data_IF_039823938543
#
_entry.id   IF_039823938543
#
_cell.length_a   1.000
_cell.length_b   1.000
_cell.length_c   1.000
_cell.angle_alpha   90.00
_cell.angle_beta   90.00
_cell.angle_gamma   90.00
#
_symmetry.space_group_name_H-M   'P 1'
#
loop_
_entity.id
_entity.type
_entity.pdbx_description
1 polymer ?
#
# COMPACT_ATOMS: atom_id res chain seq x y z
N UNK A 1 24.75 -36.18 18.19
CA UNK A 1 23.12 -35.69 18.53
C UNK A 1 22.76 -34.08 18.94
N UNK A 2 24.42 -33.82 19.05
CA UNK A 2 23.91 -32.20 19.31
C UNK A 2 24.20 -31.51 18.17
N UNK A 3 24.86 -31.90 16.77
CA UNK A 3 24.59 -30.87 15.60
C UNK A 3 23.74 -30.31 14.34
N UNK A 4 22.40 -32.22 15.05
CA UNK A 4 21.58 -31.56 14.20
C UNK A 4 20.30 -30.30 14.73
N UNK A 5 20.10 -30.35 16.15
CA UNK A 5 19.40 -29.86 16.88
C UNK A 5 20.05 -28.11 16.67
N UNK A 6 20.72 -27.70 16.59
CA UNK A 6 21.78 -26.35 16.63
C UNK A 6 21.55 -25.96 14.69
N UNK A 7 21.47 -26.85 13.69
CA UNK A 7 21.14 -26.84 12.54
C UNK A 7 19.30 -26.79 12.28
N UNK A 8 19.07 -27.35 12.81
CA UNK A 8 17.45 -26.87 13.19
C UNK A 8 17.26 -25.59 13.56
N UNK A 9 17.72 -24.88 14.73
CA UNK A 9 17.43 -24.04 15.38
C UNK A 9 18.12 -22.80 14.19
N UNK A 10 18.93 -22.68 13.71
CA UNK A 10 19.67 -21.96 13.00
C UNK A 10 18.70 -21.02 11.41
N UNK A 11 18.51 -22.83 11.16
CA UNK A 11 17.54 -22.79 9.79
C UNK A 11 16.30 -22.05 10.18
N UNK A 12 15.50 -22.29 11.55
CA UNK A 12 14.13 -21.63 11.74
C UNK A 12 14.35 -19.98 11.87
N UNK A 13 15.54 -20.03 12.38
CA UNK A 13 15.41 -18.51 12.93
C UNK A 13 16.00 -17.68 11.98
N UNK A 14 16.63 -18.52 10.74
CA UNK A 14 17.16 -17.91 9.28
C UNK A 14 15.57 -17.48 8.13
N UNK A 15 14.81 -18.40 8.70
CA UNK A 15 13.20 -18.30 8.02
C UNK A 15 12.45 -17.07 8.70
N UNK A 16 12.40 -16.86 9.73
CA UNK A 16 11.89 -15.83 11.04
C UNK A 16 12.37 -14.47 10.17
N UNK A 17 13.86 -14.81 10.30
CA UNK A 17 14.43 -13.31 9.52
C UNK A 17 14.07 -13.13 8.36
N UNK A 18 14.29 -13.89 7.60
CA UNK A 18 13.88 -13.76 5.93
C UNK A 18 12.79 -13.19 5.78
N UNK A 19 11.54 -13.89 6.57
CA UNK A 19 10.17 -13.51 6.36
C UNK A 19 9.69 -12.02 7.06
N UNK A 20 10.54 -11.31 8.28
CA UNK A 20 10.53 -10.59 8.80
C UNK A 20 10.98 -9.25 7.87
N UNK A 21 12.05 -9.95 7.49
CA UNK A 21 12.85 -8.78 6.14
C UNK A 21 12.28 -8.66 4.75
N UNK A 22 11.43 -9.68 4.48
CA UNK A 22 10.39 -9.71 3.20
C UNK A 22 9.02 -8.63 3.30
N UNK A 23 8.56 -8.75 4.89
CA UNK A 23 7.92 -7.64 5.29
C UNK A 23 7.51 -6.23 5.27
N UNK A 24 9.11 -6.18 5.34
CA UNK A 24 9.93 -4.90 5.91
C UNK A 24 10.07 -4.17 4.37
N UNK A 25 9.96 -4.86 3.31
CA UNK A 25 9.61 -4.12 1.97
C UNK A 25 9.22 -2.68 1.86
N UNK A 26 10.55 -1.61 1.64
CA UNK A 26 10.28 -0.33 1.44
C UNK A 26 9.08 -0.27 0.61
N UNK A 27 8.68 0.87 1.15
CA UNK A 27 7.08 1.58 -0.25
C UNK A 27 8.11 2.26 -1.14
N UNK A 28 8.11 1.55 -2.48
CA UNK A 28 9.23 1.97 -3.29
C UNK A 28 9.19 3.02 -3.90
N UNK A 29 10.12 3.91 -3.85
CA UNK A 29 10.16 5.52 -3.80
C UNK A 29 9.15 5.81 -5.17
N UNK A 30 8.88 6.76 -4.97
CA UNK A 30 7.90 7.67 -6.02
C UNK A 30 8.69 8.21 -6.45
N UNK A 31 8.88 8.32 -8.41
CA UNK A 31 9.38 9.68 -8.97
C UNK A 31 8.25 10.45 -9.27
N UNK A 32 8.48 11.74 -10.04
CA UNK A 32 7.62 12.24 -9.82
C UNK A 32 6.90 12.09 -11.25
N UNK A 33 6.84 11.40 -11.99
CA UNK A 33 5.92 10.65 -13.34
C UNK A 33 4.72 9.44 -12.80
N UNK A 34 5.19 9.03 -12.03
CA UNK A 34 4.80 8.14 -11.13
C UNK A 34 3.28 9.25 -10.17
N UNK A 35 3.97 9.80 -9.30
CA UNK A 35 2.87 10.65 -8.57
C UNK A 35 2.44 11.36 -9.48
N UNK A 36 2.08 11.80 -10.75
CA UNK A 36 1.21 12.39 -11.21
C UNK A 36 0.53 12.04 -12.27
N UNK A 37 0.80 10.43 -12.45
CA UNK A 37 0.12 9.25 -12.64
C UNK A 37 -0.82 9.06 -11.75
N UNK A 38 -0.45 8.80 -10.59
CA UNK A 38 -1.18 8.10 -9.45
C UNK A 38 -2.52 9.50 -9.28
N UNK A 39 -1.67 10.59 -9.29
CA UNK A 39 -3.06 11.91 -8.72
C UNK A 39 -3.69 11.89 -10.30
N UNK A 40 -3.69 11.58 -11.48
CA UNK A 40 -4.69 11.89 -13.00
C UNK A 40 -5.47 10.30 -12.73
N UNK A 41 -4.66 9.29 -12.45
CA UNK A 41 -5.70 8.26 -12.37
C UNK A 41 -6.60 8.14 -10.94
N UNK A 42 -6.11 8.84 -10.07
CA UNK A 42 -7.47 9.33 -9.21
C UNK A 42 -8.58 10.05 -9.33
N UNK A 43 -8.33 11.15 -9.46
CA UNK A 43 -9.20 12.02 -10.49
C UNK A 43 -10.37 11.43 -11.30
N UNK A 44 -10.15 9.98 -12.18
CA UNK A 44 -10.70 9.61 -12.96
C UNK A 44 -11.72 8.63 -12.48
N UNK A 45 -10.72 7.76 -11.37
CA UNK A 45 -11.74 7.02 -10.79
C UNK A 45 -12.48 6.56 -9.82
N UNK A 46 -11.77 8.01 -8.79
CA UNK A 46 -13.18 8.90 -7.86
C UNK A 46 -13.90 9.65 -8.23
N UNK A 47 -15.14 9.58 -7.49
CA UNK A 47 -16.42 10.48 -7.48
C UNK A 47 -16.71 10.65 -6.34
N UNK A 48 -17.47 11.64 -6.05
CA UNK A 48 -18.09 12.10 -4.79
C UNK A 48 -19.63 11.41 -5.00
N UNK A 49 -19.64 10.65 -3.33
CA UNK A 49 -20.68 9.36 -2.90
C UNK A 49 -20.82 8.14 -3.71
N UNK A 50 -19.98 7.80 -4.59
CA UNK A 50 -19.86 6.29 -5.59
C UNK A 50 -19.48 5.51 -4.25
N UNK A 51 -20.21 3.94 -4.35
CA UNK A 51 -19.36 2.91 -3.93
C UNK A 51 -18.18 2.83 -3.83
N UNK A 52 -17.88 2.21 -3.09
CA UNK A 52 -16.73 1.29 -2.74
C UNK A 52 -16.28 0.36 -4.20
N UNK A 53 -15.23 0.74 -5.15
CA UNK A 53 -15.10 -0.21 -6.10
C UNK A 53 -13.55 -0.60 -5.96
N UNK A 54 -13.59 -1.96 -6.41
CA UNK A 54 -12.19 -2.49 -7.27
C UNK A 54 -11.80 -1.78 -8.27
N UNK A 55 -10.89 -1.31 -8.55
CA UNK A 55 -10.17 -0.71 -10.04
C UNK A 55 -9.53 -1.62 -10.98
N UNK A 56 -10.07 -2.59 -12.35
CA UNK A 56 -9.53 -3.49 -12.47
C UNK A 56 -7.78 -3.36 -13.16
N UNK A 57 -6.94 -4.12 -13.05
CA UNK A 57 -5.71 -3.85 -13.64
C UNK A 57 -5.68 -3.35 -14.92
N UNK A 58 -6.73 -3.40 -15.85
CA UNK A 58 -6.69 -3.21 -16.84
C UNK A 58 -7.19 -1.90 -17.51
N UNK A 59 -7.18 -1.28 -16.14
CA UNK A 59 -7.42 0.48 -16.21
C UNK A 59 -6.27 1.21 -15.12
N UNK A 60 -5.47 0.46 -14.79
CA UNK A 60 -4.07 1.12 -14.04
C UNK A 60 -3.27 1.31 -14.99
N UNK A 61 -3.00 3.06 -14.49
CA UNK A 61 -1.58 3.53 -15.82
C UNK A 61 -0.53 2.71 -15.42
N UNK A 62 0.74 2.14 -16.48
CA UNK A 62 1.67 1.72 -16.63
C UNK A 62 2.54 2.19 -15.22
N UNK A 63 2.78 3.31 -14.87
CA UNK A 63 3.33 3.40 -13.85
C UNK A 63 3.11 2.69 -12.27
N UNK A 64 1.63 3.00 -12.20
CA UNK A 64 1.25 2.03 -10.90
C UNK A 64 1.79 0.67 -11.10
N UNK A 65 1.66 0.14 -12.77
CA UNK A 65 1.83 -1.62 -12.44
C UNK A 65 3.36 -1.96 -12.44
N UNK A 66 4.07 -0.84 -12.81
CA UNK A 66 5.56 -1.15 -12.26
C UNK A 66 5.91 -1.69 -10.75
N UNK A 67 4.67 -0.70 -9.91
CA UNK A 67 4.82 -0.96 -8.66
C UNK A 67 4.30 -2.25 -8.55
N UNK A 68 3.62 -2.84 -8.78
CA UNK A 68 2.82 -4.07 -8.53
C UNK A 68 2.16 -4.29 -7.00
N UNK A 69 1.15 -3.32 -7.50
CA UNK A 69 0.17 -3.48 -6.54
C UNK A 69 -0.67 -4.39 -6.56
N UNK A 70 -1.38 -4.94 -5.77
CA UNK A 70 -2.04 -6.08 -5.67
C UNK A 70 -3.61 -5.96 -5.88
N UNK A 71 -3.96 -4.77 -5.38
CA UNK A 71 -5.72 -3.96 -5.29
C UNK A 71 -5.49 -3.07 -5.05
N UNK A 72 -6.39 -2.47 -6.07
CA UNK A 72 -6.65 -0.47 -6.43
C UNK A 72 -8.21 -0.44 -5.62
N UNK A 73 -8.21 0.01 -4.57
CA UNK A 73 -10.03 0.43 -4.48
C UNK A 73 -10.08 1.83 -4.58
N UNK A 74 -11.11 2.16 -5.24
CA UNK A 74 -11.76 3.71 -5.25
C UNK A 74 -13.25 3.25 -4.31
N UNK A 75 -12.63 4.39 -2.94
CA UNK A 75 -13.42 4.48 -1.68
C UNK A 75 -13.96 6.18 -1.82
N UNK A 76 -15.55 6.17 -1.41
CA UNK A 76 -15.85 7.33 -0.91
C UNK A 76 -14.66 8.45 -0.53
N UNK A 77 -13.91 8.04 0.11
CA UNK A 77 -12.49 8.64 0.76
C UNK A 77 -11.64 9.29 -0.15
N UNK A 78 -11.53 8.75 -1.30
CA UNK A 78 -10.20 8.33 -1.63
C UNK A 78 -9.55 6.89 -2.61
N UNK A 79 -8.58 7.04 -2.68
CA UNK A 79 -7.94 5.62 -3.36
C UNK A 79 -7.16 4.74 -2.96
N UNK A 80 -7.31 3.99 -2.41
CA UNK A 80 -6.62 3.30 -1.60
C UNK A 80 -5.47 1.70 -2.51
N UNK A 81 -4.28 2.44 -2.77
CA UNK A 81 -3.45 1.06 -3.26
C UNK A 81 -2.98 0.36 -2.67
N UNK A 82 -3.07 -1.26 -2.39
CA UNK A 82 -2.62 -1.89 -1.30
C UNK A 82 -1.29 -2.48 -1.95
N UNK A 83 -0.47 -3.05 -1.49
CA UNK A 83 1.01 -3.94 -1.88
C UNK A 83 0.77 -5.30 -1.24
N UNK A 84 0.82 -5.24 0.49
CA UNK A 84 0.89 -6.34 1.19
C UNK A 84 -0.16 -6.04 2.27
N UNK A 85 -0.83 -6.98 1.96
CA UNK A 85 -1.85 -7.49 3.07
C UNK A 85 -1.08 -8.87 3.64
N UNK A 86 -1.21 -8.83 5.15
CA UNK A 86 -0.62 -10.45 5.68
C UNK A 86 -1.98 -10.40 7.24
N UNK A 87 -2.95 -11.07 7.55
CA UNK A 87 -4.00 -11.07 8.27
C UNK A 87 -4.44 -9.90 8.22
N UNK A 88 -4.48 -9.56 9.23
CA UNK A 88 -5.44 -8.05 9.54
C UNK A 88 -4.51 -6.57 9.23
N UNK A 89 -3.06 -6.88 8.66
CA UNK A 89 -1.84 -5.87 8.74
C UNK A 89 -2.19 -5.55 7.40
N UNK A 90 -2.31 -4.55 6.52
CA UNK A 90 -2.20 -3.90 5.26
C UNK A 90 -1.38 -2.45 5.15
N UNK A 91 -0.82 -2.46 3.82
CA UNK A 91 0.39 -1.24 3.63
C UNK A 91 -0.06 -0.85 2.08
N UNK A 92 0.48 0.31 1.74
CA UNK A 92 -0.04 1.17 0.57
C UNK A 92 0.16 2.06 0.27
N UNK A 93 -0.49 2.64 -0.62
CA UNK A 93 -0.58 4.20 -1.24
C UNK A 93 -2.16 4.57 -0.81
N UNK A 94 -1.68 5.39 -0.59
CA UNK A 94 -3.45 6.43 -0.42
C UNK A 94 -3.06 7.57 -1.22
N UNK A 95 -4.00 7.66 -2.42
CA UNK A 95 -4.38 9.17 -3.08
C UNK A 95 -5.77 9.91 -2.74
N UNK A 96 -5.17 10.99 -2.58
CA UNK A 96 -6.41 12.03 -2.22
C UNK A 96 -7.18 12.82 -3.30
N UNK A 97 -8.31 12.71 -3.60
CA UNK A 97 -9.14 13.03 -4.78
C UNK A 97 -9.12 14.76 -4.35
N UNK A 98 -8.73 15.31 -5.45
CA UNK A 98 -8.53 16.99 -5.31
C UNK A 98 -10.27 17.62 -4.38
N UNK A 99 -11.06 16.83 -4.98
CA UNK A 99 -12.61 17.32 -3.87
C UNK A 99 -13.17 16.49 -2.82
N UNK A 100 -12.34 15.42 -2.28
CA UNK A 100 -12.18 14.68 -1.02
C UNK A 100 -12.53 15.98 -0.16
N UNK A 101 -13.27 16.15 0.89
CA UNK A 101 -13.23 16.47 2.09
C UNK A 101 -12.92 15.74 3.03
N UNK A 102 -11.89 14.57 3.02
CA UNK A 102 -11.70 14.04 3.72
C UNK A 102 -9.93 13.77 4.03
N UNK A 103 -9.89 14.22 5.23
CA UNK A 103 -8.44 14.89 5.97
C UNK A 103 -7.65 13.36 6.78
N UNK A 104 -6.74 13.03 5.76
CA UNK A 104 -5.83 11.43 6.36
C UNK A 104 -5.48 12.43 8.02
N UNK A 105 -5.87 11.61 8.65
CA UNK A 105 -5.29 12.25 10.16
C UNK A 105 -3.97 10.47 10.03
N UNK A 106 -2.60 11.01 11.20
CA UNK A 106 -1.90 10.74 11.99
C UNK A 106 -2.76 10.65 13.43
N UNK A 107 -1.94 8.79 13.36
CA UNK A 107 -2.66 8.36 14.38
C UNK A 107 -3.76 7.61 14.72
N UNK A 108 -4.69 7.45 13.60
CA UNK A 108 -5.68 6.73 13.52
C UNK A 108 -5.41 5.46 12.79
N UNK A 109 -6.24 4.59 12.96
CA UNK A 109 -6.19 3.05 11.92
C UNK A 109 -7.13 3.53 10.93
N UNK A 110 -6.69 3.41 9.77
CA UNK A 110 -5.46 3.14 9.04
C UNK A 110 -4.80 4.51 9.64
N UNK A 111 -3.09 4.65 10.06
CA UNK A 111 -2.23 5.76 9.86
C UNK A 111 -1.60 5.86 8.73
N UNK A 112 -1.80 7.29 8.60
CA UNK A 112 -0.94 8.01 6.97
C UNK A 112 0.12 8.71 7.25
N UNK A 113 0.91 8.54 6.51
CA UNK A 113 2.01 9.43 6.47
C UNK A 113 2.35 10.15 4.89
N UNK A 114 2.28 11.88 4.92
CA UNK A 114 2.46 12.26 3.80
C UNK A 114 3.83 11.51 2.99
N UNK A 115 3.68 11.23 1.65
CA UNK A 115 4.80 11.30 0.97
C UNK A 115 5.21 12.28 0.26
N UNK A 116 4.30 12.60 -0.85
CA UNK A 116 4.38 14.05 -1.71
C UNK A 116 3.39 14.63 -2.02
N UNK A 117 2.50 15.69 -1.72
CA UNK A 117 1.26 16.17 -1.94
C UNK A 117 0.18 15.28 -1.83
N UNK A 118 -0.37 14.59 -2.52
CA UNK A 118 -1.88 14.04 -2.10
C UNK A 118 -1.29 12.94 -1.84
N UNK A 119 -0.37 12.46 -1.65
CA UNK A 119 0.16 11.14 -2.24
C UNK A 119 0.64 10.35 -0.43
N UNK A 120 0.14 9.45 0.15
CA UNK A 120 0.40 9.20 1.34
C UNK A 120 0.28 8.09 1.40
N UNK A 121 1.43 7.50 2.04
CA UNK A 121 1.45 6.24 2.93
C UNK A 121 0.69 5.63 3.84
N UNK A 122 -0.05 4.68 3.85
CA UNK A 122 -0.92 4.28 4.58
C UNK A 122 -0.64 2.88 5.12
N UNK A 123 -0.90 2.43 6.65
CA UNK A 123 -0.92 1.51 7.01
C UNK A 123 -1.98 1.16 8.12
N UNK A 124 -2.61 -0.32 7.68
CA UNK A 124 -3.44 -0.79 8.52
C UNK A 124 -2.73 -1.85 9.89
N UNK A 125 -2.81 -1.55 11.12
CA UNK A 125 -2.10 -2.79 12.04
C UNK A 125 -3.57 -3.26 12.74
N UNK A 126 -4.05 -4.22 12.43
CA UNK A 126 -4.84 -5.18 13.79
C UNK A 126 -4.44 -5.28 14.83
#
# INVERSE_FOLDING_TARGET
MHTRHVLLVLITALLATLMWLGLQSPIPELDPATVEALEAATEEWWRPGDPTRTVPESEWPPELRRLRPRVVRATPKGVFISFASYYVEERGLFVLPTKSDYQPQQGTDPAFRVLCSRVYVYGIKG
#
